data_IF_171836987322
#
_entry.id   IF_171836987322
#
_cell.length_a   1.000
_cell.length_b   1.000
_cell.length_c   1.000
_cell.angle_alpha   90.00
_cell.angle_beta   90.00
_cell.angle_gamma   90.00
#
_symmetry.space_group_name_H-M   'P 1'
#
loop_
_entity.id
_entity.type
_entity.pdbx_description
1 polymer ?
#
# COMPACT_ATOMS: atom_id res chain seq x y z
N UNK A 1 -10.41 11.85 13.86
CA UNK A 1 -9.05 12.06 14.11
C UNK A 1 -8.27 11.50 13.09
N UNK A 2 -7.57 11.64 12.40
CA UNK A 2 -6.85 10.47 11.53
C UNK A 2 -5.97 9.64 12.19
N UNK A 3 -5.33 8.20 11.71
CA UNK A 3 -4.35 7.73 11.83
C UNK A 3 -3.99 7.43 11.32
N UNK A 4 -2.19 6.78 11.15
CA UNK A 4 -1.07 6.14 10.21
C UNK A 4 -1.25 5.13 10.40
N UNK A 5 -1.54 4.66 9.08
CA UNK A 5 -2.04 3.10 8.32
C UNK A 5 -0.80 2.67 7.71
N UNK A 6 -0.01 1.28 7.98
CA UNK A 6 0.55 0.87 7.06
C UNK A 6 0.08 -0.28 6.15
N UNK A 7 -0.26 -0.22 4.86
CA UNK A 7 -0.93 -0.86 4.27
C UNK A 7 -0.05 -1.24 3.31
N UNK A 8 0.23 -2.37 3.12
CA UNK A 8 0.85 -4.02 2.60
C UNK A 8 0.11 -4.41 1.05
N UNK A 9 0.36 -4.22 0.54
CA UNK A 9 0.01 -5.00 -0.96
C UNK A 9 0.98 -5.60 -2.17
N UNK A 10 0.39 -6.12 -2.56
CA UNK A 10 0.83 -7.48 -3.76
C UNK A 10 0.17 -6.84 -4.90
N UNK A 11 1.28 -6.69 -5.80
CA UNK A 11 1.07 -6.08 -7.21
C UNK A 11 1.66 -7.20 -8.48
N UNK A 12 0.86 -7.71 -9.07
CA UNK A 12 0.92 -8.66 -10.03
C UNK A 12 0.52 -7.57 -11.32
N UNK A 13 1.65 -7.93 -12.20
CA UNK A 13 1.87 -7.56 -13.26
C UNK A 13 1.91 -8.15 -14.47
N UNK A 14 1.36 -8.67 -15.31
CA UNK A 14 1.46 -9.34 -16.39
C UNK A 14 2.59 -8.43 -17.62
N UNK A 15 3.40 -9.34 -18.10
CA UNK A 15 4.35 -8.41 -19.25
C UNK A 15 3.80 -9.60 -20.26
N UNK A 16 3.65 -10.55 -20.43
CA UNK A 16 2.91 -11.28 -21.63
C UNK A 16 2.17 -12.59 -21.29
N UNK A 17 1.70 -13.14 -21.77
CA UNK A 17 0.74 -14.85 -21.06
C UNK A 17 1.78 -15.63 -20.44
N UNK A 18 3.12 -15.34 -20.34
CA UNK A 18 3.98 -16.31 -19.40
C UNK A 18 4.64 -15.65 -18.19
N UNK A 19 4.70 -14.58 -18.50
CA UNK A 19 5.28 -14.29 -17.24
C UNK A 19 4.58 -12.65 -16.80
N UNK A 20 4.60 -13.01 -15.43
CA UNK A 20 3.91 -12.23 -14.28
C UNK A 20 4.75 -11.80 -12.94
N UNK A 21 5.35 -10.61 -12.93
CA UNK A 21 6.05 -9.49 -12.27
C UNK A 21 5.47 -9.81 -10.94
N UNK A 22 5.83 -9.92 -9.81
CA UNK A 22 5.09 -9.66 -8.17
C UNK A 22 5.95 -8.73 -7.42
N UNK A 23 5.44 -7.49 -7.29
CA UNK A 23 5.95 -6.75 -6.17
C UNK A 23 5.16 -6.54 -5.04
N UNK A 24 5.84 -6.28 -3.59
CA UNK A 24 4.77 -6.38 -2.40
C UNK A 24 5.71 -4.95 -1.52
N UNK A 25 4.63 -3.94 -2.32
CA UNK A 25 4.89 -3.07 -1.43
C UNK A 25 4.10 -2.53 -0.23
N UNK A 26 5.14 -1.55 0.68
CA UNK A 26 4.12 -0.81 1.81
C UNK A 26 3.99 0.20 1.89
N UNK A 27 2.65 0.77 1.87
CA UNK A 27 2.51 2.05 1.81
C UNK A 27 2.37 2.86 3.12
N UNK A 28 2.40 3.77 3.66
CA UNK A 28 2.44 4.62 4.72
C UNK A 28 1.12 5.76 4.27
N UNK A 29 -0.24 5.51 5.03
CA UNK A 29 -1.51 6.40 4.31
C UNK A 29 -2.06 7.00 6.30
N UNK A 30 -2.33 7.95 5.79
CA UNK A 30 -2.71 8.71 6.44
C UNK A 30 -4.42 8.93 6.51
N UNK A 31 -5.28 8.41 7.92
CA UNK A 31 -6.57 8.35 6.95
C UNK A 31 -7.53 8.08 8.04
N UNK A 32 -9.02 8.06 8.31
CA UNK A 32 -9.76 8.22 9.44
C UNK A 32 -9.84 6.97 9.70
N UNK A 33 -9.84 5.81 8.80
CA UNK A 33 -9.75 4.26 9.33
C UNK A 33 -9.12 3.98 8.73
N UNK A 34 -9.31 2.25 8.56
CA UNK A 34 -8.32 1.02 7.85
C UNK A 34 -9.06 1.35 6.84
N UNK A 35 -10.48 0.77 6.55
CA UNK A 35 -10.94 1.07 5.26
C UNK A 35 -10.25 1.71 3.85
N UNK A 36 -10.38 3.34 5.03
CA UNK A 36 -10.02 4.55 3.78
C UNK A 36 -8.83 4.27 3.72
N UNK A 37 -7.86 3.41 4.64
CA UNK A 37 -6.56 3.23 3.73
C UNK A 37 -6.29 2.59 2.71
N UNK A 38 -6.84 1.45 2.85
CA UNK A 38 -6.92 0.91 1.76
C UNK A 38 -7.48 1.59 0.96
N UNK A 39 -8.67 2.34 0.56
CA UNK A 39 -9.07 2.70 -0.65
C UNK A 39 -8.47 3.94 -1.37
N UNK A 40 -7.23 4.89 0.12
CA UNK A 40 -6.28 5.74 -0.49
C UNK A 40 -5.20 4.49 -1.34
N UNK A 41 -4.69 3.75 -0.58
CA UNK A 41 -3.76 3.06 -1.09
C UNK A 41 -3.93 2.38 -2.90
N UNK A 42 -4.93 2.13 -2.75
CA UNK A 42 -5.57 1.35 -4.00
C UNK A 42 -5.19 2.61 -5.46
N UNK A 43 -5.52 3.77 -4.79
CA UNK A 43 -5.83 4.98 -6.16
C UNK A 43 -4.72 5.68 -5.97
N UNK A 44 -3.92 4.88 -5.18
CA UNK A 44 -2.20 5.74 -5.51
C UNK A 44 -1.85 4.89 -6.43
N UNK A 45 -1.57 3.50 -6.49
CA UNK A 45 -1.66 2.80 -7.45
C UNK A 45 -2.46 2.47 -8.52
N UNK A 46 -3.18 3.14 -8.38
CA UNK A 46 -4.04 3.17 -10.19
C UNK A 46 -3.56 4.31 -10.60
N UNK A 47 -3.49 5.31 -10.04
CA UNK A 47 -2.83 6.38 -10.50
C UNK A 47 -1.14 6.40 -11.05
N UNK A 48 -0.27 5.49 -10.51
CA UNK A 48 0.45 4.92 -11.15
C UNK A 48 1.05 3.73 -12.05
N UNK A 49 -0.48 4.08 -12.84
CA UNK A 49 -0.96 2.87 -13.88
C UNK A 49 -1.44 1.63 -13.76
N UNK A 50 -1.55 1.14 -12.44
CA UNK A 50 -1.84 -0.12 -12.53
C UNK A 50 -3.31 -0.38 -12.32
N UNK A 51 -4.01 -1.77 -12.80
CA UNK A 51 -5.36 -1.94 -13.02
C UNK A 51 -5.77 -2.46 -11.58
N UNK A 52 -6.94 -2.63 -11.28
CA UNK A 52 -7.84 -2.80 -9.92
C UNK A 52 -7.30 -4.45 -9.74
N UNK A 53 -7.78 -5.16 -10.59
CA UNK A 53 -7.51 -6.66 -10.94
C UNK A 53 -5.95 -7.04 -10.37
N UNK A 54 -4.78 -6.09 -10.83
CA UNK A 54 -3.22 -6.21 -10.05
C UNK A 54 -3.09 -5.80 -8.79
N UNK A 55 -3.54 -5.80 -8.19
CA UNK A 55 -3.14 -5.05 -6.75
C UNK A 55 -4.27 -5.74 -6.00
N UNK A 56 -3.39 -6.49 -5.01
CA UNK A 56 -4.38 -7.52 -3.81
C UNK A 56 -3.87 -6.69 -2.21
N UNK A 57 -4.45 -6.44 -1.60
CA UNK A 57 -4.34 -5.90 -0.27
C UNK A 57 -4.27 -7.21 0.67
N UNK A 58 -2.90 -7.35 1.01
CA UNK A 58 -2.07 -8.04 2.12
C UNK A 58 -2.92 -7.99 3.61
N UNK A 59 -2.27 -7.17 4.33
CA UNK A 59 -2.13 -6.40 5.33
C UNK A 59 -2.77 -4.80 5.12
N UNK A 60 -3.45 -4.44 6.61
CA UNK A 60 -3.55 -3.07 6.87
C UNK A 60 -3.67 -2.92 8.61
N UNK A 61 -2.35 -2.06 9.20
CA UNK A 61 -2.13 -2.45 10.76
C UNK A 61 -1.94 -0.47 10.81
N UNK A 62 -2.85 0.11 11.62
CA UNK A 62 -2.46 0.78 12.48
C UNK A 62 -1.23 1.01 13.36
N UNK A 63 -0.56 2.23 12.83
CA UNK A 63 0.55 2.40 13.57
C UNK A 63 0.48 3.45 14.55
N UNK A 64 0.63 2.99 15.85
CA UNK A 64 0.68 3.92 17.44
C UNK A 64 1.97 4.63 16.77
N UNK A 65 1.52 6.18 17.23
CA UNK A 65 2.13 6.97 16.82
C UNK A 65 2.84 7.66 18.17
N UNK A 66 3.01 6.84 19.17
CA UNK A 66 3.38 7.37 20.60
C UNK A 66 4.80 6.98 20.95
N UNK A 67 5.17 6.31 19.91
CA UNK A 67 6.94 5.80 19.87
C UNK A 67 7.35 6.98 19.04
N UNK A 68 8.65 7.84 19.71
CA UNK A 68 9.37 8.66 19.21
C UNK A 68 10.19 7.56 18.33
N UNK A 69 9.70 8.05 16.65
CA UNK A 69 10.66 7.00 15.69
C UNK A 69 10.21 7.61 14.27
N UNK A 70 11.48 7.37 13.55
CA UNK A 70 11.79 8.02 12.20
C UNK A 70 10.57 6.83 11.31
N UNK A 71 9.63 7.57 11.07
CA UNK A 71 8.58 7.48 10.17
C UNK A 71 9.10 7.00 8.58
N UNK A 72 10.28 7.30 8.10
CA UNK A 72 11.05 6.93 6.97
C UNK A 72 12.15 6.87 6.99
N UNK A 73 13.15 6.10 6.40
CA UNK A 73 13.75 6.30 5.45
C UNK A 73 13.89 5.25 4.71
N UNK A 74 13.66 5.80 3.42
CA UNK A 74 13.41 4.76 2.16
C UNK A 74 14.70 4.53 0.83
N UNK A 75 15.41 3.54 0.86
CA UNK A 75 16.23 3.53 -0.23
C UNK A 75 16.05 1.76 -0.40
N UNK A 76 15.67 2.07 -1.89
CA UNK A 76 15.59 0.60 -2.57
C UNK A 76 14.47 -0.55 -2.54
#
# INVERSE_FOLDING_TARGET
MNGLFRVQLLIKRHYDEAEEGRIYPSLLVVAANPERAKDIAVEYFKAEGFSEKEIDILDVKELDMESERVIGVYIG
#
